data_IF_251420562940
#
_entry.id   IF_251420562940
#
_cell.length_a   1.000
_cell.length_b   1.000
_cell.length_c   1.000
_cell.angle_alpha   90.00
_cell.angle_beta   90.00
_cell.angle_gamma   90.00
#
_symmetry.space_group_name_H-M   'P 1'
#
loop_
_entity.id
_entity.type
_entity.pdbx_description
1 polymer ?
#
# COMPACT_ATOMS: atom_id res chain seq x y z
N UNK A 1 -7.47 -10.44 -26.55
CA UNK A 1 -6.78 -10.00 -24.79
C UNK A 1 -6.90 -8.41 -24.48
N UNK A 2 -7.43 -7.79 -24.28
CA UNK A 2 -8.73 -6.55 -24.45
C UNK A 2 -8.03 -5.70 -22.57
N UNK A 3 -6.45 -5.14 -23.16
CA UNK A 3 -5.56 -4.48 -21.73
C UNK A 3 -6.88 -3.18 -21.46
N UNK A 4 -8.00 -3.68 -20.15
CA UNK A 4 -8.51 -2.69 -19.43
C UNK A 4 -7.52 -1.36 -19.29
N UNK A 5 -7.27 -0.17 -19.76
CA UNK A 5 -7.45 0.95 -19.37
C UNK A 5 -7.52 1.04 -17.84
N UNK A 6 -6.43 1.08 -17.06
CA UNK A 6 -7.15 1.52 -15.75
C UNK A 6 -7.49 3.03 -15.41
N UNK A 7 -8.75 3.10 -15.03
CA UNK A 7 -9.45 4.25 -15.22
C UNK A 7 -8.29 4.99 -13.88
N UNK A 8 -8.08 6.41 -13.93
CA UNK A 8 -7.17 6.95 -13.74
C UNK A 8 -8.00 7.08 -12.12
N UNK A 9 -8.30 6.31 -10.99
CA UNK A 9 -8.77 5.65 -9.72
C UNK A 9 -8.10 7.26 -8.85
N UNK A 10 -8.66 8.48 -8.74
CA UNK A 10 -8.06 9.06 -7.90
C UNK A 10 -7.45 8.83 -6.38
N UNK A 11 -5.94 8.84 -6.75
CA UNK A 11 -5.24 8.37 -5.26
C UNK A 11 -5.29 9.85 -4.05
N UNK A 12 -5.55 9.12 -3.71
CA UNK A 12 -5.87 10.78 -2.40
C UNK A 12 -4.21 10.83 -1.84
N UNK A 13 -3.16 11.36 -2.23
CA UNK A 13 -2.13 11.26 -1.56
C UNK A 13 -1.60 12.51 -0.70
N UNK A 14 -2.84 13.45 -0.69
CA UNK A 14 -2.98 14.50 0.01
C UNK A 14 -3.58 14.19 1.62
N UNK A 15 -4.20 13.37 1.90
CA UNK A 15 -5.34 12.98 2.63
C UNK A 15 -4.15 12.87 3.97
N UNK A 16 -3.01 12.37 3.55
CA UNK A 16 -1.80 12.49 4.95
C UNK A 16 -0.31 13.14 4.10
N UNK A 17 0.05 13.64 5.22
CA UNK A 17 1.32 14.18 5.07
C UNK A 17 2.64 13.21 4.41
N UNK A 18 2.29 12.09 4.97
CA UNK A 18 3.37 10.86 4.89
C UNK A 18 2.67 10.67 3.57
N UNK A 19 1.67 10.33 2.91
CA UNK A 19 1.28 9.57 1.73
C UNK A 19 1.53 10.77 0.16
N UNK A 20 1.70 11.64 1.13
CA UNK A 20 2.22 13.07 0.30
C UNK A 20 3.36 13.11 -0.34
N UNK A 21 4.52 12.71 0.75
CA UNK A 21 6.17 12.68 0.74
C UNK A 21 6.74 11.45 -0.11
N UNK A 22 5.70 10.52 0.41
CA UNK A 22 5.66 9.06 -0.51
C UNK A 22 4.80 8.78 -1.79
N UNK A 23 4.26 9.70 -2.50
CA UNK A 23 3.74 9.67 -3.67
C UNK A 23 4.21 9.31 -4.59
N UNK A 24 5.48 9.91 -4.72
CA UNK A 24 6.67 9.04 -5.96
C UNK A 24 7.10 8.02 -5.48
N UNK A 25 7.38 7.20 -4.40
CA UNK A 25 7.41 6.30 -4.51
C UNK A 25 6.27 4.65 -4.30
N UNK A 26 5.14 5.79 -4.17
CA UNK A 26 3.74 4.52 -3.77
C UNK A 26 3.22 4.24 -5.83
N UNK A 27 3.60 5.20 -6.75
CA UNK A 27 2.87 5.26 -7.48
C UNK A 27 3.64 6.02 -8.88
N UNK A 28 4.82 6.13 -8.52
CA UNK A 28 6.04 6.86 -9.27
C UNK A 28 7.30 6.52 -9.77
N UNK A 29 7.96 6.84 -10.37
CA UNK A 29 9.00 6.10 -10.49
C UNK A 29 9.63 5.96 -9.41
N UNK A 30 9.90 5.04 -8.88
CA UNK A 30 10.71 4.08 -7.46
C UNK A 30 10.40 2.59 -7.66
N UNK A 31 11.56 2.07 -7.14
CA UNK A 31 11.31 0.62 -6.52
C UNK A 31 11.11 0.37 -4.95
N UNK A 32 9.93 0.55 -4.88
CA UNK A 32 9.59 0.80 -3.38
C UNK A 32 9.46 -1.12 -3.08
N UNK A 33 9.94 -1.71 -1.49
CA UNK A 33 9.66 -2.53 -1.26
C UNK A 33 9.07 -2.25 0.29
N UNK A 34 7.31 -3.43 0.69
CA UNK A 34 7.21 -2.99 1.87
C UNK A 34 7.06 -4.58 2.83
N UNK A 35 7.57 -3.96 3.50
CA UNK A 35 7.95 -5.28 4.88
C UNK A 35 6.83 -5.53 5.85
N UNK A 36 6.20 -6.42 6.05
CA UNK A 36 4.66 -6.92 7.03
C UNK A 36 5.27 -7.59 7.88
N UNK A 37 5.63 -6.81 9.04
CA UNK A 37 6.01 -7.97 10.40
C UNK A 37 4.94 -8.24 11.05
N UNK A 38 4.78 -9.33 11.17
CA UNK A 38 3.65 -10.03 11.61
C UNK A 38 4.35 -11.10 12.91
N UNK A 39 3.27 -10.95 14.11
CA UNK A 39 3.47 -11.81 15.61
C UNK A 39 3.01 -13.45 15.28
N UNK A 40 3.59 -14.36 15.18
CA UNK A 40 2.91 -15.79 15.60
C UNK A 40 2.38 -16.08 16.31
N UNK A 41 1.82 -14.93 17.77
CA UNK A 41 1.07 -15.12 18.49
C UNK A 41 -0.69 -15.36 18.14
N UNK A 42 -1.23 -16.24 18.52
CA UNK A 42 -2.66 -16.70 18.64
C UNK A 42 -3.33 -15.37 18.82
N UNK A 43 -3.03 -14.74 20.08
CA UNK A 43 -3.57 -13.60 20.52
C UNK A 43 -4.07 -12.69 19.30
N UNK A 44 -2.75 -12.68 18.32
CA UNK A 44 -2.63 -11.32 17.58
C UNK A 44 -2.91 -11.63 16.12
N UNK A 45 -3.88 -13.38 15.88
CA UNK A 45 -3.87 -13.49 14.99
C UNK A 45 -5.27 -12.60 13.91
N UNK A 46 -6.15 -11.83 14.15
CA UNK A 46 -6.79 -10.76 13.56
C UNK A 46 -6.09 -9.45 13.13
N UNK A 47 -4.78 -9.18 13.96
CA UNK A 47 -3.86 -7.70 13.46
C UNK A 47 -2.84 -8.73 12.45
N UNK A 48 -2.81 -9.88 12.93
CA UNK A 48 -1.43 -10.66 11.57
C UNK A 48 -2.69 -10.66 10.10
N UNK A 49 -3.57 -11.10 10.39
CA UNK A 49 -4.35 -10.92 9.30
C UNK A 49 -4.70 -9.79 8.84
N UNK A 50 -5.06 -8.68 9.32
CA UNK A 50 -4.89 -7.37 8.49
C UNK A 50 -3.69 -6.71 8.26
N UNK A 51 -2.37 -7.35 9.03
CA UNK A 51 -1.05 -6.86 7.96
C UNK A 51 -0.62 -7.42 6.69
N UNK A 52 -1.44 -8.64 6.47
CA UNK A 52 -1.07 -9.41 5.27
C UNK A 52 -2.39 -8.87 4.46
#
# INVERSE_FOLDING_TARGET
ATKKKKKAEFIPYRDSVLTWLLRENLGGNSKTAMIAAVSPADINYDETLSTL
#
